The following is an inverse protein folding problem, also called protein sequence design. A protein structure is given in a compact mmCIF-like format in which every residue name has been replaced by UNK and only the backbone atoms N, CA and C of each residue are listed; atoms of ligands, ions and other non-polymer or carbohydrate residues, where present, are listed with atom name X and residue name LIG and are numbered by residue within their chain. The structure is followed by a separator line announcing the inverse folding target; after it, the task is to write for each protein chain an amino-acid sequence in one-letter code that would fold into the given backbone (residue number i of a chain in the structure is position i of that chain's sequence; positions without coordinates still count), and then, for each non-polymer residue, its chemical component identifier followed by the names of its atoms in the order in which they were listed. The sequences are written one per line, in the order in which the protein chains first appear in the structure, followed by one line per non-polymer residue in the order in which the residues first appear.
data_IF_146100169905
#
_entry.id   IF_146100169905
#
_cell.length_a   1.000
_cell.length_b   1.000
_cell.length_c   1.000
_cell.angle_alpha   90.00
_cell.angle_beta   90.00
_cell.angle_gamma   90.00
#
_symmetry.space_group_name_H-M   'P 1'
#
loop_
_entity.id
_entity.type
_entity.pdbx_description
1 polymer ?
#
# COMPACT_ATOMS: atom_id res chain seq x y z
N UNK A 1 23.11 -13.60 1.79
CA UNK A 1 23.13 -12.40 0.92
C UNK A 1 21.66 -11.68 0.95
N UNK A 2 21.49 -10.12 1.29
CA UNK A 2 20.39 -9.69 1.69
C UNK A 2 20.53 -8.36 1.22
N UNK A 3 19.04 -7.54 0.73
CA UNK A 3 19.16 -6.16 0.63
C UNK A 3 18.54 -5.58 1.83
N UNK A 4 18.86 -4.69 2.14
CA UNK A 4 18.12 -3.15 2.96
C UNK A 4 17.22 -2.45 2.01
N UNK A 5 15.90 -2.14 2.72
CA UNK A 5 15.34 -1.64 2.46
C UNK A 5 14.88 -0.02 3.24
N UNK A 6 14.80 0.81 2.70
CA UNK A 6 14.62 2.18 3.41
C UNK A 6 13.80 3.17 2.64
N UNK A 7 12.33 2.76 3.09
CA UNK A 7 10.95 3.63 2.93
C UNK A 7 11.13 4.89 3.08
N UNK A 8 11.80 6.00 3.50
CA UNK A 8 12.32 6.86 4.37
C UNK A 8 13.50 7.20 4.27
N UNK A 9 14.23 8.30 3.16
CA UNK A 9 15.68 8.30 3.61
C UNK A 9 15.91 10.30 3.71
N UNK A 10 15.19 10.92 4.30
CA UNK A 10 14.98 11.89 4.64
C UNK A 10 14.06 12.84 3.13
N UNK A 11 14.17 14.53 3.50
CA UNK A 11 13.02 14.73 2.03
C UNK A 11 13.36 16.68 3.06
N UNK A 12 13.20 17.59 2.37
CA UNK A 12 13.32 19.02 2.23
C UNK A 12 12.24 19.69 2.76
N UNK A 13 11.21 19.08 2.69
CA UNK A 13 9.58 19.12 3.17
C UNK A 13 9.30 18.69 4.01
N UNK A 14 8.89 18.80 5.02
CA UNK A 14 7.97 18.15 6.37
C UNK A 14 7.75 16.54 5.84
N UNK A 15 7.71 15.47 6.55
CA UNK A 15 7.71 14.15 6.01
C UNK A 15 6.40 13.67 6.19
N UNK A 16 5.32 13.35 5.15
CA UNK A 16 3.91 12.46 5.84
C UNK A 16 4.53 11.27 6.95
N UNK A 17 3.82 11.23 7.80
CA UNK A 17 3.73 10.17 8.65
C UNK A 17 2.76 9.01 8.36
N UNK A 18 1.78 9.53 7.66
CA UNK A 18 0.80 8.87 7.09
C UNK A 18 -0.34 9.78 6.58
N UNK A 19 -1.92 9.11 6.25
CA UNK A 19 -2.60 10.08 5.63
C UNK A 19 -3.03 11.01 6.26
N UNK A 20 -3.48 12.04 6.51
CA UNK A 20 -3.32 13.53 7.16
C UNK A 20 -5.16 13.63 6.41
N UNK A 21 -5.84 12.48 6.28
CA UNK A 21 -7.59 12.35 7.10
C UNK A 21 -8.20 11.96 7.95
N UNK A 22 -9.27 11.87 8.01
CA UNK A 22 -10.22 11.62 9.41
C UNK A 22 -9.97 9.70 8.87
N UNK A 23 -10.22 9.10 9.09
CA UNK A 23 -10.47 7.78 9.64
C UNK A 23 -11.54 7.28 8.77
N UNK A 24 -12.86 8.17 8.99
CA UNK A 24 -13.92 8.32 7.64
C UNK A 24 -14.10 8.69 6.60
N UNK A 25 -13.07 9.13 6.09
CA UNK A 25 -12.99 10.25 4.89
C UNK A 25 -13.11 9.08 3.86
N UNK A 26 -14.21 9.25 3.18
CA UNK A 26 -13.98 8.20 1.72
C UNK A 26 -12.89 7.87 1.16
N UNK A 27 -11.78 9.02 0.95
CA UNK A 27 -10.63 8.89 0.19
C UNK A 27 -9.69 8.02 1.28
N UNK A 28 -10.21 7.76 2.42
CA UNK A 28 -8.92 6.83 3.68
C UNK A 28 -9.67 6.00 3.30
N UNK A 29 -10.64 5.38 2.92
CA UNK A 29 -11.58 3.74 2.87
C UNK A 29 -10.60 3.32 1.63
N UNK A 30 -10.92 4.13 0.36
CA UNK A 30 -10.57 3.84 -0.92
C UNK A 30 -8.48 3.61 -1.59
N UNK A 31 -7.83 4.27 -0.48
CA UNK A 31 -6.63 4.30 -0.61
C UNK A 31 -5.96 4.21 -0.12
N UNK A 32 -6.03 2.39 0.83
CA UNK A 32 -4.96 2.15 2.05
C UNK A 32 -3.68 2.40 1.85
N UNK A 33 -3.01 2.51 0.81
CA UNK A 33 -1.60 2.81 0.90
C UNK A 33 -0.92 3.96 1.39
N UNK A 34 -1.31 5.30 1.77
CA UNK A 34 -1.28 6.39 1.65
C UNK A 34 -0.80 6.25 3.35
N UNK A 35 -1.64 5.39 3.94
CA UNK A 35 -1.01 5.52 6.06
C UNK A 35 -0.17 4.52 5.59
N UNK A 36 0.77 3.58 5.29
CA UNK A 36 1.71 3.14 5.29
C UNK A 36 2.88 2.96 4.51
N UNK A 37 4.26 3.16 4.75
CA UNK A 37 5.65 3.03 3.97
C UNK A 37 5.93 2.27 3.66
N UNK A 38 5.69 1.06 4.03
CA UNK A 38 6.16 -0.26 3.63
C UNK A 38 4.81 -1.25 3.29
N UNK A 39 5.03 -1.95 2.12
CA UNK A 39 4.51 -3.02 1.96
C UNK A 39 4.91 -4.06 1.04
N UNK A 40 4.95 -5.31 1.36
CA UNK A 40 5.45 -6.58 1.19
C UNK A 40 3.62 -7.62 0.71
N UNK A 41 4.06 -7.96 -0.42
CA UNK A 41 2.53 -9.42 -0.96
C UNK A 41 3.28 -9.85 -2.02
N UNK A 42 2.47 -11.04 -2.32
CA UNK A 42 3.37 -12.04 -3.29
C UNK A 42 2.89 -11.36 -4.02
N UNK A 43 3.64 -12.58 -4.93
CA UNK A 43 3.99 -11.82 -6.11
C UNK A 43 2.90 -11.99 -7.17
N UNK A 44 2.15 -11.21 -8.26
CA UNK A 44 0.82 -11.90 -9.11
C UNK A 44 1.17 -10.87 -9.90
N UNK A 45 0.82 -11.35 -11.06
CA UNK A 45 1.10 -10.41 -12.47
C UNK A 45 0.33 -9.34 -12.86
N UNK A 46 -1.20 -9.38 -11.99
CA UNK A 46 -1.61 -8.51 -12.16
C UNK A 46 -1.62 -7.35 -10.69
N UNK A 47 -1.60 -7.71 -10.13
CA UNK A 47 -1.15 -6.57 -9.18
C UNK A 47 -0.40 -5.95 -9.32
N UNK A 48 -0.51 -4.43 -9.91
CA UNK A 48 0.61 -3.54 -9.91
C UNK A 48 0.47 -2.12 -9.51
N UNK A 49 -0.92 -1.79 -8.91
CA UNK A 49 -1.09 0.03 -8.70
C UNK A 49 -1.65 -0.44 -7.56
N UNK A 50 -0.87 0.35 -6.50
CA UNK A 50 -1.41 0.68 -5.40
C UNK A 50 -2.25 1.12 -5.48
N UNK A 51 -3.30 2.22 -5.97
CA UNK A 51 -5.16 2.44 -5.87
C UNK A 51 -5.83 1.36 -6.72
N UNK A 52 -5.13 0.69 -6.84
CA UNK A 52 -6.26 -0.14 -8.12
C UNK A 52 -6.27 0.09 -9.89
N UNK A 53 -6.40 -1.02 -10.31
CA UNK A 53 -6.51 -0.81 -11.82
C UNK A 53 -7.42 0.00 -12.61
N UNK A 54 -8.54 0.74 -12.08
CA UNK A 54 -9.18 1.76 -12.31
C UNK A 54 -9.56 2.64 -11.18
N UNK A 55 -9.36 4.01 -10.68
CA UNK A 55 -9.34 4.28 -9.64
C UNK A 55 -10.59 5.36 -9.58
N UNK A 56 -10.85 5.70 -11.05
CA UNK A 56 -11.32 7.00 -11.13
C UNK A 56 -13.04 6.07 -10.56
N UNK A 57 -13.38 7.09 -9.43
CA UNK A 57 -14.77 7.05 -8.34
C UNK A 57 -14.70 5.59 -7.97
N UNK A 58 -13.73 4.79 -7.72
CA UNK A 58 -13.78 3.83 -7.17
C UNK A 58 -14.61 4.06 -6.57
N UNK A 59 -15.10 3.04 -4.75
CA UNK A 59 -16.26 2.88 -4.13
C UNK A 59 -15.57 1.91 -3.11
N UNK A 60 -14.60 1.46 -3.34
CA UNK A 60 -13.34 0.52 -2.24
C UNK A 60 -11.96 0.40 -2.75
N UNK A 61 -11.43 -0.49 -1.89
CA UNK A 61 -9.66 -0.47 -2.34
C UNK A 61 -9.33 -1.32 -2.83
N UNK A 62 -9.49 -1.50 -4.35
CA UNK A 62 -8.92 -2.48 -5.44
C UNK A 62 -7.39 -2.75 -5.39
N UNK A 63 -6.35 -1.93 -4.85
CA UNK A 63 -4.55 -2.03 -5.03
C UNK A 63 -4.04 -2.43 -3.66
N UNK A 64 -3.38 -1.90 -3.00
CA UNK A 64 -2.50 -2.61 -1.72
C UNK A 64 -3.37 -3.16 -0.87
N UNK A 65 -4.45 -2.11 -0.03
CA UNK A 65 -5.37 -3.00 0.64
C UNK A 65 -6.27 -4.21 0.19
N UNK A 66 -6.28 -4.26 -0.64
CA UNK A 66 -7.05 -5.38 -1.44
C UNK A 66 -5.83 -6.60 -1.52
N UNK A 67 -4.68 -6.19 -2.41
CA UNK A 67 -3.05 -7.57 -2.37
C UNK A 67 -3.34 -8.03 -0.96
N UNK A 68 -2.89 -7.45 -0.26
CA UNK A 68 -2.18 -7.69 1.11
C UNK A 68 -3.36 -8.60 2.38
N UNK A 69 -4.91 -8.24 1.68
CA UNK A 69 -6.33 -8.53 2.58
C UNK A 69 -6.43 -10.23 3.05
N UNK A 70 -5.71 -11.10 1.47
CA UNK A 70 -5.60 -12.44 2.13
C UNK A 70 -4.29 -12.70 2.87
N UNK A 71 -3.34 -11.96 3.55
CA UNK A 71 -2.63 -12.36 4.13
C UNK A 71 -1.62 -13.58 3.84
N UNK A 72 -1.11 -13.65 2.78
CA UNK A 72 -0.91 -14.61 2.17
C UNK A 72 0.93 -15.16 2.94
N UNK A 73 1.29 -16.14 2.44
CA UNK A 73 2.77 -16.64 3.25
C UNK A 73 3.72 -15.71 2.52
N UNK A 74 4.65 -14.95 3.24
CA UNK A 74 5.78 -14.70 2.70
C UNK A 74 7.17 -15.19 2.68
N UNK A 75 7.00 -16.22 3.34
CA UNK A 75 7.80 -17.45 3.39
C UNK A 75 8.32 -18.35 2.33
N UNK A 76 9.20 -19.05 2.32
CA UNK A 76 9.53 -19.59 1.12
C UNK A 76 9.38 -21.16 1.63
N UNK A 77 7.69 -21.92 0.41
CA UNK A 77 7.56 -22.42 0.87
C UNK A 77 8.97 -24.23 0.89
N UNK A 78 8.37 -25.35 1.73
CA UNK A 78 9.32 -25.86 2.27
C UNK A 78 9.58 -27.15 1.14
#
# INVERSE_FOLDING_TARGET
MSYQIIPYAGGTHPAATGAKFAPDEWIYHRLSFMDKQLWVTRYHQSERYPEGKYPNRSIHDTGLGAYAKDNESLTKPR
#
